data_IF_390441755066
#
_entry.id   IF_390441755066
#
_cell.length_a   1.000
_cell.length_b   1.000
_cell.length_c   1.000
_cell.angle_alpha   90.00
_cell.angle_beta   90.00
_cell.angle_gamma   90.00
#
_symmetry.space_group_name_H-M   'P 1'
#
loop_
_entity.id
_entity.type
_entity.pdbx_description
1 polymer ?
#
# COMPACT_ATOMS: atom_id res chain seq x y z
N UNK A 1 69.09 -26.60 -24.58
CA UNK A 1 68.01 -25.18 -24.86
C UNK A 1 66.71 -26.01 -24.32
N UNK A 2 66.41 -25.37 -23.34
CA UNK A 2 64.98 -25.47 -22.69
C UNK A 2 64.17 -24.12 -22.79
N UNK A 3 62.95 -24.94 -23.68
CA UNK A 3 62.06 -23.68 -24.10
C UNK A 3 61.38 -23.83 -22.49
N UNK A 4 61.38 -22.55 -21.94
CA UNK A 4 59.91 -22.23 -20.88
C UNK A 4 58.70 -21.52 -21.90
N UNK A 5 57.26 -22.60 -21.60
CA UNK A 5 56.07 -22.18 -21.81
C UNK A 5 55.69 -21.06 -21.08
N UNK A 6 55.58 -20.10 -21.13
CA UNK A 6 54.81 -18.73 -20.38
C UNK A 6 53.58 -19.24 -20.81
N UNK A 7 52.53 -20.09 -19.88
CA UNK A 7 50.94 -20.15 -19.93
C UNK A 7 50.26 -18.65 -19.46
N UNK A 8 50.06 -17.89 -20.81
CA UNK A 8 48.64 -16.60 -20.13
C UNK A 8 47.85 -16.85 -20.02
N UNK A 9 47.24 -16.89 -18.83
CA UNK A 9 45.93 -17.18 -17.87
C UNK A 9 44.79 -15.97 -17.83
N UNK A 10 44.80 -15.92 -18.88
CA UNK A 10 43.59 -15.10 -19.48
C UNK A 10 42.50 -14.87 -18.10
N UNK A 11 42.09 -14.33 -17.26
CA UNK A 11 41.20 -14.21 -16.48
C UNK A 11 39.74 -13.42 -16.99
N UNK A 12 38.83 -14.19 -17.37
CA UNK A 12 37.60 -13.41 -17.99
C UNK A 12 37.07 -12.84 -16.35
N UNK A 13 37.03 -11.96 -16.32
CA UNK A 13 35.97 -11.17 -15.20
C UNK A 13 34.65 -10.95 -16.08
N UNK A 14 33.97 -11.76 -15.45
CA UNK A 14 32.62 -11.54 -16.22
C UNK A 14 31.84 -10.42 -14.81
N UNK A 15 32.21 -9.43 -15.67
CA UNK A 15 31.26 -8.22 -15.09
C UNK A 15 29.73 -8.93 -14.71
N UNK A 16 29.42 -9.45 -14.02
CA UNK A 16 27.67 -9.59 -13.78
C UNK A 16 27.16 -8.11 -13.85
N UNK A 17 26.69 -7.10 -14.69
CA UNK A 17 26.11 -6.03 -14.71
C UNK A 17 24.80 -6.07 -14.12
N UNK A 18 24.16 -6.45 -13.04
CA UNK A 18 23.30 -6.16 -11.97
C UNK A 18 22.13 -5.18 -12.66
N UNK A 19 21.44 -6.00 -13.92
CA UNK A 19 20.66 -4.62 -14.53
C UNK A 19 19.36 -4.46 -13.52
N UNK A 20 19.29 -3.02 -13.30
CA UNK A 20 18.13 -2.66 -12.09
C UNK A 20 16.93 -2.50 -12.43
N UNK A 21 16.10 -2.74 -12.25
CA UNK A 21 14.67 -2.36 -12.56
C UNK A 21 14.19 -0.95 -13.41
N UNK A 22 13.78 -1.10 -14.02
CA UNK A 22 13.59 0.65 -14.35
C UNK A 22 12.26 0.49 -13.71
N UNK A 23 12.24 2.13 -13.10
CA UNK A 23 10.95 2.36 -12.57
C UNK A 23 10.50 3.92 -13.51
N UNK A 24 9.26 3.72 -13.92
CA UNK A 24 8.01 4.59 -14.42
C UNK A 24 6.91 4.75 -13.78
N UNK A 25 6.56 6.01 -13.76
CA UNK A 25 5.85 6.34 -12.97
C UNK A 25 4.84 7.64 -13.87
N UNK A 26 3.92 8.22 -13.13
CA UNK A 26 2.77 8.69 -14.08
C UNK A 26 1.23 9.05 -13.27
N UNK A 27 0.46 9.30 -13.98
CA UNK A 27 -1.23 8.81 -13.97
C UNK A 27 -2.12 8.67 -14.58
N UNK A 28 -2.84 7.73 -13.85
CA UNK A 28 -3.93 6.86 -14.62
C UNK A 28 -5.23 7.93 -15.07
N UNK A 29 -6.04 8.18 -15.84
CA UNK A 29 -6.94 9.14 -15.45
C UNK A 29 -8.65 7.93 -15.22
N UNK A 30 -8.94 8.79 -14.23
CA UNK A 30 -10.06 7.99 -13.56
C UNK A 30 -11.35 8.74 -13.10
N UNK A 31 -12.55 7.89 -14.18
CA UNK A 31 -14.00 8.57 -14.12
C UNK A 31 -14.60 7.83 -13.20
N UNK A 32 -15.11 8.57 -11.85
CA UNK A 32 -16.17 8.29 -11.21
C UNK A 32 -17.36 8.89 -11.10
N UNK A 33 -18.33 8.41 -10.91
CA UNK A 33 -19.86 8.98 -11.22
C UNK A 33 -19.99 10.44 -11.98
N UNK A 34 -19.39 10.47 -12.99
CA UNK A 34 -18.99 11.49 -13.87
C UNK A 34 -18.17 12.70 -13.69
N UNK A 35 -17.30 12.34 -12.58
CA UNK A 35 -16.20 13.52 -12.17
C UNK A 35 -15.04 12.44 -12.99
N UNK A 36 -14.36 13.64 -12.93
CA UNK A 36 -12.20 13.62 -13.25
C UNK A 36 -11.65 13.01 -12.53
N UNK A 37 -10.92 12.47 -12.06
CA UNK A 37 -9.77 12.31 -11.08
C UNK A 37 -8.62 11.61 -11.94
N UNK A 38 -7.58 11.45 -10.93
CA UNK A 38 -6.16 10.96 -11.51
C UNK A 38 -5.86 9.67 -10.21
N UNK A 39 -5.48 9.39 -10.51
CA UNK A 39 -4.61 7.57 -9.55
C UNK A 39 -2.97 7.63 -10.39
N UNK A 40 -2.34 8.32 -9.02
CA UNK A 40 -0.71 7.86 -9.51
C UNK A 40 -0.20 6.35 -9.13
N UNK A 41 0.41 6.28 -10.15
CA UNK A 41 1.23 5.18 -10.05
C UNK A 41 2.64 5.14 -9.96
N UNK A 42 3.37 3.82 -9.81
CA UNK A 42 4.69 3.53 -9.87
C UNK A 42 5.04 2.10 -10.17
N UNK A 43 5.54 2.05 -11.83
CA UNK A 43 5.51 0.27 -11.91
C UNK A 43 7.26 0.31 -11.98
N UNK A 44 7.40 -0.87 -11.37
CA UNK A 44 9.12 -1.10 -11.61
C UNK A 44 9.02 -2.68 -12.35
N UNK A 45 9.73 -2.75 -13.65
CA UNK A 45 9.98 -3.65 -14.61
C UNK A 45 11.04 -4.47 -14.22
N UNK A 46 11.17 -5.93 -14.79
CA UNK A 46 12.59 -5.94 -14.84
C UNK A 46 13.14 -6.13 -16.02
N UNK A 47 14.68 -5.99 -15.79
CA UNK A 47 15.34 -5.77 -17.47
C UNK A 47 15.22 -7.01 -17.87
N UNK A 48 15.15 -6.30 -19.60
CA UNK A 48 14.69 -7.74 -20.32
C UNK A 48 13.45 -7.58 -21.13
N UNK A 49 13.14 -8.15 -22.14
CA UNK A 49 12.02 -8.44 -22.64
C UNK A 49 10.85 -9.19 -22.40
N UNK A 50 11.10 -9.85 -22.06
CA UNK A 50 10.21 -11.27 -20.66
C UNK A 50 10.44 -11.12 -19.52
N UNK A 51 9.42 -10.62 -18.34
CA UNK A 51 9.20 -10.87 -17.18
C UNK A 51 9.21 -12.77 -17.31
N UNK A 52 9.80 -13.16 -15.87
CA UNK A 52 9.82 -14.53 -15.57
C UNK A 52 8.70 -14.55 -15.15
N UNK A 53 7.81 -13.99 -14.26
CA UNK A 53 6.56 -13.86 -13.76
C UNK A 53 5.43 -12.55 -14.08
N UNK A 54 4.07 -12.90 -13.52
CA UNK A 54 3.18 -12.45 -13.43
C UNK A 54 2.89 -10.79 -12.99
N UNK A 55 2.84 -10.16 -13.46
CA UNK A 55 2.75 -8.89 -12.74
C UNK A 55 2.21 -8.77 -11.36
N UNK A 56 2.81 -8.16 -10.25
CA UNK A 56 2.20 -8.23 -8.90
C UNK A 56 1.76 -6.39 -8.72
N UNK A 57 0.54 -6.49 -8.05
CA UNK A 57 -0.04 -5.47 -7.96
C UNK A 57 -0.11 -4.98 -6.59
N UNK A 58 0.24 -4.46 -6.06
CA UNK A 58 0.22 -3.91 -4.35
C UNK A 58 -0.10 -2.91 -3.76
N UNK A 59 -1.04 -3.10 -3.04
CA UNK A 59 -2.57 -2.28 -2.40
C UNK A 59 -1.99 -2.12 -1.07
N UNK A 60 -1.74 -0.62 -1.19
CA UNK A 60 -1.39 -0.11 0.68
C UNK A 60 -2.60 0.07 1.56
N UNK A 61 -2.30 0.03 2.60
CA UNK A 61 -3.54 0.31 3.91
C UNK A 61 -3.75 1.50 4.23
N UNK A 62 -4.31 1.34 5.36
CA UNK A 62 -5.08 2.64 6.16
C UNK A 62 -6.23 2.29 6.27
N UNK A 63 -7.28 2.76 5.40
CA UNK A 63 -7.32 3.64 4.50
C UNK A 63 -6.14 4.88 4.92
N UNK A 64 -5.85 5.59 3.93
CA UNK A 64 -5.26 6.87 4.25
C UNK A 64 -3.76 6.71 3.97
N UNK A 65 -2.89 6.04 3.87
CA UNK A 65 -1.68 5.82 3.96
C UNK A 65 -1.53 5.98 2.45
N UNK A 66 0.11 6.20 2.13
CA UNK A 66 0.50 5.89 0.62
C UNK A 66 1.67 4.85 0.81
N UNK A 67 1.78 4.44 -0.93
CA UNK A 67 2.15 2.94 -1.10
C UNK A 67 3.73 2.95 -0.11
N UNK A 68 4.73 4.15 0.03
CA UNK A 68 5.63 4.21 0.55
C UNK A 68 5.97 3.24 1.26
N UNK A 69 5.19 2.74 2.59
CA UNK A 69 6.09 2.07 3.61
C UNK A 69 6.05 0.24 2.73
N UNK A 70 5.63 -0.19 1.85
CA UNK A 70 5.97 -1.06 0.98
C UNK A 70 6.99 -0.82 -0.08
N UNK A 71 7.42 -0.11 -0.14
CA UNK A 71 8.54 0.19 -0.68
C UNK A 71 9.52 -1.28 -1.25
N UNK A 72 9.83 -1.83 -0.12
CA UNK A 72 10.91 -3.13 0.09
C UNK A 72 10.52 -3.99 -1.11
N UNK A 73 8.74 -4.34 -1.28
CA UNK A 73 8.18 -5.18 -2.13
C UNK A 73 8.76 -5.10 -3.74
N UNK A 74 9.48 -3.92 -4.29
CA UNK A 74 9.98 -3.74 -5.51
C UNK A 74 10.95 -4.23 -5.88
N UNK A 75 11.82 -4.97 -4.62
CA UNK A 75 12.88 -5.89 -4.87
C UNK A 75 12.38 -7.22 -5.68
N UNK A 76 11.21 -7.06 -6.10
CA UNK A 76 10.65 -8.55 -6.72
C UNK A 76 10.64 -8.03 -8.14
N UNK A 77 10.55 -6.88 -8.60
CA UNK A 77 10.90 -6.01 -9.34
C UNK A 77 12.60 -6.89 -10.65
N UNK A 78 13.24 -7.29 -10.03
CA UNK A 78 13.76 -8.65 -10.86
C UNK A 78 13.51 -9.30 -10.89
N UNK A 79 12.65 -9.69 -11.09
CA UNK A 79 11.62 -11.09 -11.79
C UNK A 79 10.56 -11.15 -12.29
N UNK A 80 9.49 -9.66 -11.90
CA UNK A 80 8.78 -9.55 -12.31
C UNK A 80 8.20 -7.73 -12.29
N UNK A 81 7.08 -7.77 -12.81
CA UNK A 81 6.68 -5.86 -12.92
C UNK A 81 5.86 -5.99 -11.52
N UNK A 82 6.27 -5.28 -10.68
CA UNK A 82 5.52 -4.58 -9.47
C UNK A 82 4.91 -3.33 -9.43
N UNK A 83 3.70 -2.82 -9.40
CA UNK A 83 2.97 -1.74 -9.45
C UNK A 83 2.46 -1.52 -8.23
N UNK A 84 2.75 -0.15 -8.18
CA UNK A 84 1.88 0.22 -6.67
C UNK A 84 1.34 1.60 -6.92
N UNK A 85 -0.10 1.73 -6.51
CA UNK A 85 -0.94 2.72 -6.72
C UNK A 85 -1.08 3.64 -5.04
N UNK A 86 -1.21 4.86 -5.09
CA UNK A 86 -1.66 5.46 -4.46
C UNK A 86 -3.69 5.63 -4.68
N UNK A 87 -3.81 5.21 -3.47
CA UNK A 87 -5.38 4.90 -3.73
C UNK A 87 -6.10 6.69 -3.46
N UNK A 88 -7.20 6.17 -4.36
CA UNK A 88 -7.79 8.24 -4.57
C UNK A 88 -7.81 8.69 -3.18
N UNK A 89 -7.71 9.70 -2.86
CA UNK A 89 -7.96 10.68 -1.71
C UNK A 89 -6.50 10.53 -0.88
N UNK A 90 -5.44 9.77 -1.12
CA UNK A 90 -4.25 9.66 -0.56
C UNK A 90 -2.66 10.00 -1.33
N UNK A 91 -1.75 10.06 -0.70
CA UNK A 91 -0.45 10.22 -1.50
C UNK A 91 -0.60 11.16 -2.34
N UNK A 92 0.27 11.06 -4.03
CA UNK A 92 0.29 11.92 -4.88
C UNK A 92 -1.16 11.49 -5.81
N UNK A 93 -2.61 11.24 -5.69
CA UNK A 93 -3.63 10.48 -6.00
C UNK A 93 -4.37 11.76 -6.17
N UNK A 94 -5.30 12.06 -6.70
CA UNK A 94 -6.63 12.92 -6.62
C UNK A 94 -7.13 13.29 -5.22
N UNK A 95 -6.68 14.19 -4.09
CA UNK A 95 -7.38 14.62 -2.91
C UNK A 95 -8.69 15.07 -3.21
N UNK A 96 -10.00 14.28 -2.24
CA UNK A 96 -11.29 14.54 -2.71
C UNK A 96 -11.89 14.97 -1.18
N UNK A 97 -11.41 16.12 -0.56
CA UNK A 97 -11.35 17.08 0.69
C UNK A 97 -12.48 17.31 0.56
N UNK A 98 -12.98 17.77 -0.20
CA UNK A 98 -14.36 18.39 -1.04
C UNK A 98 -15.63 17.91 -1.20
N UNK A 99 -15.66 16.57 -1.33
CA UNK A 99 -16.53 15.90 -1.84
C UNK A 99 -17.34 15.17 -0.91
N UNK A 100 -18.83 15.22 -1.14
CA UNK A 100 -19.75 14.64 -0.33
C UNK A 100 -19.58 13.03 0.60
N UNK A 101 -19.95 13.13 1.65
CA UNK A 101 -19.69 11.93 2.20
C UNK A 101 -20.14 10.75 1.40
N UNK A 102 -21.37 10.57 0.69
CA UNK A 102 -21.97 9.15 0.22
C UNK A 102 -20.88 8.89 -1.07
N UNK A 103 -19.64 9.74 -1.13
CA UNK A 103 -18.55 8.92 -2.43
C UNK A 103 -17.67 7.90 -2.11
N UNK A 104 -17.85 8.26 -0.51
CA UNK A 104 -16.74 7.29 0.49
C UNK A 104 -17.18 5.60 0.65
N UNK A 105 -16.92 4.99 -0.48
CA UNK A 105 -17.41 3.89 -0.25
C UNK A 105 -16.38 2.65 -1.01
N UNK A 106 -16.57 1.35 -0.83
CA UNK A 106 -15.90 0.47 -0.92
C UNK A 106 -16.14 0.27 -3.02
N UNK A 107 -16.77 0.65 -3.19
CA UNK A 107 -17.21 0.88 -4.72
C UNK A 107 -16.16 1.47 -5.43
N UNK A 108 -15.90 3.09 -5.02
CA UNK A 108 -15.21 3.87 -5.18
C UNK A 108 -13.61 2.99 -5.16
N UNK A 109 -13.23 2.40 -4.53
CA UNK A 109 -11.84 1.82 -4.86
C UNK A 109 -12.00 0.67 -5.38
N UNK A 110 -13.32 0.18 -5.46
CA UNK A 110 -13.22 -1.07 -6.40
C UNK A 110 -13.25 -0.41 -8.12
N UNK A 111 -14.05 0.11 -8.61
CA UNK A 111 -13.82 0.76 -9.41
C UNK A 111 -12.40 1.36 -9.94
N UNK A 112 -11.71 2.02 -9.16
CA UNK A 112 -10.42 2.73 -9.12
C UNK A 112 -9.83 1.42 -9.34
N UNK A 113 -9.15 0.50 -8.47
CA UNK A 113 -8.73 -0.85 -8.48
C UNK A 113 -8.91 -1.32 -10.29
N UNK A 114 -10.20 -1.65 -10.46
CA UNK A 114 -10.54 -2.43 -11.59
C UNK A 114 -9.86 -1.09 -13.17
N UNK A 115 -9.99 -0.22 -12.67
CA UNK A 115 -9.28 1.29 -13.54
C UNK A 115 -8.07 1.11 -13.96
N UNK A 116 -7.01 0.80 -12.73
CA UNK A 116 -5.77 0.72 -13.07
C UNK A 116 -5.36 -0.88 -13.75
N UNK A 117 -6.05 -1.85 -13.42
CA UNK A 117 -5.91 -2.99 -13.84
C UNK A 117 -5.79 -2.95 -15.68
N UNK A 118 -7.26 -2.13 -15.59
CA UNK A 118 -7.44 -1.74 -17.50
C UNK A 118 -6.15 -1.32 -17.90
N UNK A 119 -6.20 -0.27 -17.43
CA UNK A 119 -4.88 0.92 -17.67
C UNK A 119 -3.56 -0.25 -18.18
N UNK A 120 -3.09 -0.81 -17.13
CA UNK A 120 -1.74 -1.88 -17.49
C UNK A 120 -2.47 -2.85 -18.86
N UNK A 121 -3.54 -2.98 -18.55
CA UNK A 121 -4.20 -4.45 -19.77
C UNK A 121 -3.33 -5.77 -19.65
N UNK A 122 -3.02 -6.17 -18.17
CA UNK A 122 -2.29 -7.75 -17.75
C UNK A 122 -3.09 -8.26 -18.05
N UNK A 123 -3.45 -9.48 -19.01
CA UNK A 123 -4.39 -10.42 -18.87
C UNK A 123 -4.57 -11.43 -17.87
N UNK A 124 -3.24 -11.71 -17.06
CA UNK A 124 -3.20 -12.54 -15.81
C UNK A 124 -2.07 -11.69 -15.02
N UNK A 125 -2.48 -11.55 -13.90
CA UNK A 125 -1.42 -10.58 -12.68
C UNK A 125 -1.70 -11.26 -11.00
N UNK A 126 -0.79 -11.03 -10.26
CA UNK A 126 -1.39 -11.40 -8.81
C UNK A 126 -1.68 -9.92 -8.13
N UNK A 127 -2.26 -10.02 -6.78
CA UNK A 127 -2.60 -8.79 -6.46
C UNK A 127 -1.98 -9.03 -4.34
N UNK A 128 -1.49 -8.28 -4.17
CA UNK A 128 -0.84 -8.29 -2.78
C UNK A 128 -1.34 -6.95 -2.01
N UNK A 129 -2.43 -7.48 -1.11
CA UNK A 129 -2.82 -6.39 -0.25
C UNK A 129 -2.34 -6.39 1.22
N UNK A 130 -2.22 -5.32 1.60
CA UNK A 130 -1.67 -4.93 2.83
C UNK A 130 -3.07 -4.58 3.42
N UNK A 131 -3.20 -4.88 4.83
CA UNK A 131 -4.75 -4.26 5.56
C UNK A 131 -5.77 -4.21 5.38
N UNK A 132 -5.78 -2.64 5.06
CA UNK A 132 -7.42 -2.31 4.42
C UNK A 132 -7.00 -2.62 2.85
N UNK A 133 -5.54 -2.28 1.89
CA UNK A 133 -5.45 -2.76 0.62
C UNK A 133 -5.68 -4.05 0.69
N UNK A 134 -5.96 -5.49 1.34
CA UNK A 134 -6.07 -6.79 1.66
C UNK A 134 -7.36 -6.33 1.57
N UNK A 135 -8.51 -5.79 2.37
CA UNK A 135 -10.01 -6.09 2.09
C UNK A 135 -10.24 -5.47 0.60
N UNK A 136 -9.62 -4.83 0.14
CA UNK A 136 -10.24 -3.96 -1.01
C UNK A 136 -9.66 -5.37 -2.12
N UNK A 137 -8.53 -5.85 -1.61
CA UNK A 137 -7.78 -7.11 -2.71
C UNK A 137 -9.31 -8.11 -2.91
N UNK A 138 -9.55 -8.64 -1.28
CA UNK A 138 -10.47 -9.90 -1.14
C UNK A 138 -11.66 -9.45 -1.51
N UNK A 139 -12.39 -8.04 -1.71
CA UNK A 139 -13.68 -7.21 -2.56
C UNK A 139 -13.52 -7.42 -3.71
N UNK A 140 -12.25 -7.23 -4.12
CA UNK A 140 -12.26 -7.44 -6.30
C UNK A 140 -12.18 -8.76 -6.05
N UNK A 141 -11.52 -10.08 -5.62
CA UNK A 141 -11.21 -11.13 -5.78
C UNK A 141 -12.91 -12.11 -5.45
N UNK A 142 -14.01 -11.21 -4.95
CA UNK A 142 -15.44 -12.48 -4.90
C UNK A 142 -16.18 -11.81 -6.24
N UNK A 143 -15.56 -10.48 -6.39
CA UNK A 143 -16.20 -10.29 -8.12
C UNK A 143 -15.90 -11.56 -9.23
N UNK A 144 -14.56 -12.52 -9.04
CA UNK A 144 -14.46 -13.59 -9.80
C UNK A 144 -14.32 -12.74 -11.56
N UNK A 145 -13.59 -12.16 -11.25
CA UNK A 145 -13.65 -11.09 -12.54
C UNK A 145 -12.13 -11.90 -13.05
N UNK A 146 -11.77 -11.86 -14.46
CA UNK A 146 -10.72 -12.79 -15.35
C UNK A 146 -10.00 -12.22 -15.17
N UNK A 147 -8.51 -13.02 -14.90
CA UNK A 147 -7.10 -12.31 -14.37
C UNK A 147 -6.13 -12.45 -13.44
N UNK A 148 -6.91 -12.07 -12.27
CA UNK A 148 -6.23 -12.52 -10.99
C UNK A 148 -6.32 -14.22 -10.93
N UNK A 149 -5.17 -14.49 -10.48
CA UNK A 149 -4.11 -15.86 -10.47
C UNK A 149 -4.09 -15.93 -8.91
N UNK A 150 -3.28 -15.08 -8.14
CA UNK A 150 -2.77 -15.46 -6.99
C UNK A 150 -3.33 -14.06 -5.91
N UNK A 151 -3.70 -14.27 -4.94
CA UNK A 151 -4.03 -13.21 -3.93
C UNK A 151 -3.13 -13.23 -2.76
N UNK A 152 -2.47 -12.21 -2.28
CA UNK A 152 -1.80 -12.50 -1.01
C UNK A 152 -2.47 -11.15 -0.03
N UNK A 153 -2.72 -11.87 1.17
CA UNK A 153 -3.36 -10.81 1.88
C UNK A 153 -2.18 -10.74 3.42
N UNK A 154 -1.91 -9.57 3.64
CA UNK A 154 -0.81 -9.46 4.11
C UNK A 154 -1.65 -8.61 5.63
N UNK A 155 -1.50 -9.08 6.65
CA UNK A 155 -1.94 -8.47 8.00
C UNK A 155 -2.86 -8.00 7.68
N UNK A 156 -3.95 -8.14 7.14
CA UNK A 156 -5.42 -8.06 6.76
C UNK A 156 -6.87 -8.98 7.43
N UNK A 157 -7.75 -7.89 7.36
CA UNK A 157 -8.29 -8.62 8.45
C UNK A 157 -10.05 -9.01 7.75
N UNK A 158 -10.43 -10.05 8.21
CA UNK A 158 -11.73 -10.92 7.71
C UNK A 158 -12.98 -9.90 8.53
N UNK A 159 -12.86 -8.93 9.34
CA UNK A 159 -14.32 -8.70 9.76
C UNK A 159 -13.46 -7.08 10.41
N UNK A 160 -13.92 -6.00 10.40
CA UNK A 160 -13.88 -4.85 11.51
C UNK A 160 -14.00 -4.74 12.93
N UNK A 161 -15.25 -5.52 13.04
CA UNK A 161 -15.86 -5.54 14.10
C UNK A 161 -14.64 -6.93 15.49
N UNK A 162 -14.19 -7.48 14.79
CA UNK A 162 -13.04 -8.28 15.46
C UNK A 162 -11.76 -7.73 15.73
N UNK A 163 -11.68 -6.95 14.39
CA UNK A 163 -10.16 -6.19 14.43
C UNK A 163 -10.12 -4.74 15.57
N UNK A 164 -11.31 -3.82 15.67
CA UNK A 164 -11.94 -3.03 16.31
C UNK A 164 -11.75 -3.94 17.70
N UNK A 165 -12.09 -4.89 18.07
CA UNK A 165 -12.08 -5.36 19.42
C UNK A 165 -10.43 -6.14 20.08
N UNK A 166 -9.84 -6.49 18.95
CA UNK A 166 -8.27 -6.44 19.22
C UNK A 166 -7.73 -5.38 19.27
N UNK A 167 -8.01 -4.22 18.97
CA UNK A 167 -7.16 -3.30 18.97
C UNK A 167 -7.43 -2.14 20.27
N UNK A 168 -8.65 -2.39 20.63
CA UNK A 168 -9.21 -1.47 21.87
C UNK A 168 -8.55 -3.29 23.01
N UNK A 169 -8.24 -4.44 22.81
CA UNK A 169 -7.79 -4.80 23.86
C UNK A 169 -5.84 -4.92 23.41
N UNK A 170 -5.30 -4.80 22.70
CA UNK A 170 -3.80 -3.91 22.41
C UNK A 170 -3.85 -3.07 23.54
N UNK A 171 -4.59 -1.73 22.94
CA UNK A 171 -4.34 -0.50 23.29
C UNK A 171 -4.46 -0.33 25.28
N UNK A 172 -5.45 -1.26 25.86
CA UNK A 172 -5.67 -1.49 27.09
C UNK A 172 -4.40 -1.55 27.47
N UNK A 173 -3.37 -2.20 27.42
CA UNK A 173 -2.21 -2.56 27.43
C UNK A 173 -1.05 -1.44 28.09
N UNK A 174 -0.94 -0.09 27.16
CA UNK A 174 -0.81 1.06 27.07
C UNK A 174 -1.18 2.11 28.13
N UNK A 175 0.12 3.17 28.94
CA UNK A 175 -0.24 4.06 29.37
C UNK A 175 -1.41 4.56 29.72
N UNK A 176 -2.23 5.48 30.57
CA UNK A 176 -3.25 6.47 30.01
C UNK A 176 -3.13 7.42 29.21
N UNK A 177 -2.13 7.83 29.28
CA UNK A 177 -1.93 9.06 28.19
C UNK A 177 -2.14 8.68 26.96
N UNK A 178 -1.15 7.84 26.32
CA UNK A 178 -1.33 6.69 25.20
C UNK A 178 -2.82 6.36 24.61
N UNK A 179 -3.62 5.99 25.89
CA UNK A 179 -4.81 5.35 25.23
C UNK A 179 -5.87 6.40 24.84
N UNK A 180 -5.59 7.44 26.23
CA UNK A 180 -6.77 8.45 25.39
C UNK A 180 -6.05 9.68 24.43
N UNK A 181 -4.57 9.48 23.92
CA UNK A 181 -4.20 10.29 22.48
C UNK A 181 -4.80 9.72 21.58
N UNK A 182 -4.89 8.05 21.76
CA UNK A 182 -5.42 7.52 20.75
C UNK A 182 -6.75 7.62 20.72
N UNK A 183 -7.10 7.84 21.39
CA UNK A 183 -9.06 7.69 21.54
C UNK A 183 -9.66 8.52 20.87
N UNK A 184 -8.07 10.16 21.10
CA UNK A 184 -9.25 11.80 20.75
C UNK A 184 -9.23 11.61 19.29
N UNK A 185 -8.42 10.75 18.50
CA UNK A 185 -8.66 10.59 17.15
C UNK A 185 -7.73 11.95 16.06
N UNK A 186 -8.33 12.11 14.96
CA UNK A 186 -8.82 13.29 14.74
C UNK A 186 -9.07 14.69 15.03
N UNK A 187 -9.61 14.37 15.93
CA UNK A 187 -10.00 15.62 16.88
C UNK A 187 -9.48 16.62 17.92
N UNK A 188 -8.12 15.82 17.79
CA UNK A 188 -6.48 15.97 18.30
C UNK A 188 -5.72 15.56 18.17
N UNK A 189 -5.29 16.21 16.53
CA UNK A 189 -4.31 15.31 15.55
C UNK A 189 -3.25 15.67 16.27
N UNK A 190 -2.47 16.59 16.78
CA UNK A 190 -0.99 16.02 17.66
C UNK A 190 -0.86 15.23 18.82
N UNK A 191 -2.21 15.41 19.56
CA UNK A 191 -1.74 14.13 20.49
C UNK A 191 -2.50 12.99 20.09
N UNK A 192 -3.14 12.72 18.66
CA UNK A 192 -3.29 11.29 18.27
C UNK A 192 -2.08 10.62 17.83
N UNK A 193 -1.33 11.61 16.55
CA UNK A 193 -0.22 11.43 15.93
C UNK A 193 1.03 10.65 16.90
N UNK A 194 0.90 11.50 17.88
CA UNK A 194 2.08 10.96 18.95
C UNK A 194 2.15 9.67 19.78
N UNK A 195 0.63 9.63 20.29
CA UNK A 195 0.04 8.46 20.78
C UNK A 195 0.25 6.76 19.89
N UNK A 196 -0.16 7.55 18.72
CA UNK A 196 -0.07 6.21 17.40
C UNK A 196 0.88 5.90 17.08
N UNK A 197 1.80 6.60 16.96
CA UNK A 197 3.14 6.49 16.89
C UNK A 197 4.15 5.34 17.76
N UNK A 198 3.55 5.56 19.20
CA UNK A 198 3.57 4.80 20.29
C UNK A 198 3.23 3.31 20.45
N UNK A 199 1.47 3.80 19.76
CA UNK A 199 1.27 2.23 19.95
C UNK A 199 1.67 1.54 18.30
N UNK A 200 1.96 2.10 17.03
CA UNK A 200 2.05 1.42 15.96
C UNK A 200 3.82 1.04 16.46
N UNK A 201 4.75 1.86 17.07
CA UNK A 201 6.22 1.23 17.10
C UNK A 201 6.17 0.29 18.33
N UNK A 202 4.88 -0.50 19.11
CA UNK A 202 5.02 -1.95 19.45
C UNK A 202 4.20 -2.99 19.10
N UNK A 203 3.23 -2.87 17.84
CA UNK A 203 2.69 -3.50 16.96
C UNK A 203 2.26 -3.45 15.65
N UNK A 204 3.22 -2.30 14.95
CA UNK A 204 2.74 -2.80 13.49
C UNK A 204 4.48 -2.13 12.97
N UNK A 205 5.53 -1.39 13.57
CA UNK A 205 6.96 -1.44 13.44
C UNK A 205 8.00 -1.29 14.42
N UNK A 206 8.39 -2.42 14.82
CA UNK A 206 9.42 -2.38 15.74
C UNK A 206 10.85 -1.94 15.74
N UNK A 207 10.82 -1.32 14.42
CA UNK A 207 12.50 -0.72 14.40
C UNK A 207 12.72 0.58 14.67
N UNK A 208 13.79 0.96 15.01
CA UNK A 208 14.22 1.87 15.63
C UNK A 208 15.51 2.65 15.55
N UNK A 209 15.26 3.93 14.61
CA UNK A 209 14.46 4.57 13.89
C UNK A 209 13.26 3.84 13.06
N UNK A 210 12.42 4.42 13.14
CA UNK A 210 11.22 3.72 11.86
C UNK A 210 12.09 3.78 10.65
N UNK A 211 12.05 3.20 8.92
CA UNK A 211 12.96 3.74 8.00
C UNK A 211 11.78 4.71 7.55
N UNK A 212 12.40 5.66 6.81
CA UNK A 212 11.91 6.72 5.95
C UNK A 212 10.85 6.48 4.98
N UNK A 213 10.44 5.49 4.17
CA UNK A 213 9.45 5.03 3.42
C UNK A 213 8.21 4.78 4.69
N UNK A 214 7.87 4.27 5.55
CA UNK A 214 7.26 4.27 6.68
C UNK A 214 6.79 5.51 7.16
N UNK A 215 7.65 6.44 7.76
CA UNK A 215 7.22 8.07 7.84
C UNK A 215 7.28 8.60 7.15
N UNK A 216 6.85 8.52 6.16
CA UNK A 216 6.42 9.10 4.54
C UNK A 216 4.65 8.79 4.18
N UNK A 217 4.58 7.49 4.62
CA UNK A 217 3.17 6.90 4.84
C UNK A 217 2.73 7.57 5.73
N UNK A 218 3.14 7.51 7.11
CA UNK A 218 2.50 8.49 8.22
C UNK A 218 2.54 9.76 8.24
N UNK A 219 3.34 10.37 7.54
CA UNK A 219 2.96 11.65 7.72
C UNK A 219 2.26 12.21 6.18
N UNK A 220 2.21 11.59 5.34
CA UNK A 220 0.79 11.44 4.19
C UNK A 220 -0.71 11.30 5.19
N UNK A 221 -0.65 10.64 5.54
CA UNK A 221 -2.26 10.24 6.65
C UNK A 221 -2.20 11.63 7.51
N UNK A 222 -1.43 11.95 8.47
CA UNK A 222 -1.77 13.21 8.98
C UNK A 222 -1.82 14.46 8.12
N UNK A 223 -1.36 14.68 7.26
CA UNK A 223 -1.26 15.99 6.11
C UNK A 223 -2.90 16.21 5.30
N UNK A 224 -3.46 14.92 5.24
CA UNK A 224 -4.79 15.26 4.57
C UNK A 224 -5.33 13.33 5.21
N UNK A 225 -5.76 13.89 6.45
CA UNK A 225 -6.96 12.52 6.99
C UNK A 225 -8.59 12.80 6.49
N UNK A 226 -8.33 12.70 5.13
CA UNK A 226 -9.85 12.94 5.06
C UNK A 226 -10.24 11.26 4.72
N UNK A 227 -9.58 10.96 4.08
CA UNK A 227 -9.79 9.05 3.51
C UNK A 227 -10.35 8.55 4.73
N UNK A 228 -9.50 8.21 6.09
CA UNK A 228 -9.29 7.56 7.23
C UNK A 228 -10.53 8.16 8.27
N UNK A 229 -10.90 9.22 8.13
CA UNK A 229 -12.15 10.03 8.50
C UNK A 229 -13.23 9.65 7.92
N UNK A 230 -13.07 9.36 6.74
CA UNK A 230 -14.69 9.38 5.67
C UNK A 230 -14.52 7.96 5.78
N UNK A 231 -13.69 7.30 5.66
CA UNK A 231 -13.97 5.63 5.64
C UNK A 231 -13.89 4.94 7.12
N UNK A 232 -13.20 5.44 7.81
CA UNK A 232 -13.68 4.74 9.37
C UNK A 232 -13.35 5.71 10.43
N UNK A 233 -14.02 6.80 10.42
CA UNK A 233 -13.95 7.63 11.02
C UNK A 233 -12.31 7.78 12.55
N UNK A 234 -11.76 7.08 12.82
CA UNK A 234 -10.50 7.60 12.90
C UNK A 234 -9.69 6.16 12.60
N UNK A 235 -8.55 5.80 12.57
CA UNK A 235 -7.50 4.56 12.58
C UNK A 235 -8.06 3.63 13.84
N UNK A 236 -8.19 4.21 15.08
CA UNK A 236 -8.49 3.43 16.45
C UNK A 236 -9.08 4.57 17.10
N UNK A 237 -9.85 4.29 18.20
CA UNK A 237 -11.06 2.53 17.75
C UNK A 237 -12.10 4.33 17.76
N UNK A 238 -13.58 3.16 17.81
CA UNK A 238 -14.68 3.07 17.34
C UNK A 238 -15.59 3.84 17.94
N UNK A 239 -16.18 5.01 18.01
CA UNK A 239 -17.24 5.66 17.89
C UNK A 239 -17.67 5.76 16.64
N UNK A 240 -18.60 3.87 16.12
CA UNK A 240 -19.84 3.92 15.11
C UNK A 240 -19.32 3.91 14.01
N UNK A 241 -19.09 3.10 13.85
CA UNK A 241 -19.52 2.57 12.44
C UNK A 241 -21.17 2.60 12.51
N UNK A 242 -21.65 3.58 11.61
CA UNK A 242 -23.39 3.50 11.26
C UNK A 242 -23.77 1.96 10.70
N UNK A 243 -23.78 0.56 11.41
CA UNK A 243 -24.63 -0.15 10.88
C UNK A 243 -25.50 0.02 10.01
N UNK A 244 -24.67 0.29 9.12
CA UNK A 244 -25.43 0.28 7.19
C UNK A 244 -25.81 -1.20 7.13
N UNK A 245 -27.37 -1.07 7.18
CA UNK A 245 -27.69 -2.51 6.36
C UNK A 245 -27.03 -2.22 5.08
#
# INVERSE_FOLDING_TARGET
>A
MARLFVGLSLYLLSFITLAMSAANNGYIPFTYQGSEYRTWYVAYTPPGSFPAHRPLLALHGGPGFSHNYMDSIKDLASTRPVIFYDQIGNGHSTHLDTQPDSIWTVDLFLCELKNVIEFFGYKSFDILGHSWGGMLAAEYALLQLPGLNKLVLSDSLPAMELWTQSQIQLLSTFPQDVQEGVMAGFSDPVRYRAALRVFFGSYGCTLKPWPAPLNASYDTLFADPTVPIKMCGSLLPPALYPTGN
#
